data_IF_457868524582
#
_entry.id   IF_457868524582
#
_cell.length_a   1.000
_cell.length_b   1.000
_cell.length_c   1.000
_cell.angle_alpha   90.00
_cell.angle_beta   90.00
_cell.angle_gamma   90.00
#
_symmetry.space_group_name_H-M   'P 1'
#
loop_
_entity.id
_entity.type
_entity.pdbx_description
1 polymer ?
#
# COMPACT_ATOMS: atom_id res chain seq x y z
N UNK A 1 -5.41 12.72 -6.21
CA UNK A 1 -5.58 14.31 -5.97
C UNK A 1 -6.11 14.30 -4.73
N UNK A 2 -5.55 15.60 -3.92
CA UNK A 2 -5.22 16.18 -2.70
C UNK A 2 -6.34 17.02 -2.54
N UNK A 3 -7.39 16.62 -1.54
CA UNK A 3 -9.01 17.42 -1.49
C UNK A 3 -8.32 18.01 0.33
N UNK A 4 -8.97 19.38 0.76
CA UNK A 4 -8.61 19.78 1.76
C UNK A 4 -10.22 19.67 2.32
N UNK A 5 -10.10 19.22 3.47
CA UNK A 5 -11.72 18.28 4.03
C UNK A 5 -11.20 19.52 5.30
N UNK A 6 -12.76 20.22 5.26
CA UNK A 6 -12.99 21.13 6.65
C UNK A 6 -12.54 20.23 8.44
N UNK A 7 -12.37 19.38 8.67
CA UNK A 7 -11.34 18.43 9.25
C UNK A 7 -9.96 18.66 9.82
N UNK A 8 -9.60 18.72 10.07
CA UNK A 8 -8.06 19.80 10.18
C UNK A 8 -7.10 18.14 9.85
N UNK A 9 -7.15 17.95 9.09
CA UNK A 9 -6.11 16.60 8.07
C UNK A 9 -6.50 16.77 6.43
N UNK A 10 -5.24 16.23 5.80
CA UNK A 10 -5.39 16.31 4.67
C UNK A 10 -5.67 15.06 3.72
N UNK A 11 -6.53 15.04 2.96
CA UNK A 11 -7.38 13.68 2.69
C UNK A 11 -6.27 13.63 1.07
N UNK A 12 -5.98 11.95 1.08
CA UNK A 12 -5.40 11.92 -0.19
C UNK A 12 -5.98 10.74 -0.64
N UNK A 13 -6.65 10.94 -1.92
CA UNK A 13 -7.61 10.05 -3.14
C UNK A 13 -7.03 9.77 -3.70
N UNK A 14 -6.33 8.11 -3.34
CA UNK A 14 -5.03 7.47 -4.57
C UNK A 14 -6.38 6.51 -5.23
N UNK A 15 -6.29 6.35 -6.69
CA UNK A 15 -6.82 5.46 -7.38
C UNK A 15 -5.97 4.45 -7.82
N UNK A 16 -5.97 3.15 -7.16
CA UNK A 16 -5.53 1.89 -7.66
C UNK A 16 -6.15 0.75 -8.38
N UNK A 17 -5.55 -0.10 -8.69
CA UNK A 17 -6.01 -1.71 -9.63
C UNK A 17 -6.27 -1.04 -10.96
N UNK A 18 -6.07 0.17 -11.59
CA UNK A 18 -5.72 0.75 -12.73
C UNK A 18 -6.06 -0.82 -14.32
N UNK A 19 -6.38 -1.51 -13.89
CA UNK A 19 -6.94 -2.61 -14.91
C UNK A 19 -8.58 -2.84 -14.90
N UNK A 20 -8.85 -3.50 -15.39
CA UNK A 20 -10.78 -4.09 -15.66
C UNK A 20 -10.36 -5.23 -15.08
N UNK A 21 -11.94 -5.21 -13.92
CA UNK A 21 -12.18 -6.40 -13.35
C UNK A 21 -13.44 -7.02 -13.59
N UNK A 22 -13.36 -8.20 -13.68
CA UNK A 22 -14.69 -9.43 -14.21
C UNK A 22 -15.50 -9.67 -12.87
N UNK A 23 -16.54 -9.87 -12.95
CA UNK A 23 -17.32 -10.48 -12.24
C UNK A 23 -16.64 -11.67 -12.06
N UNK A 24 -16.50 -11.45 -10.61
CA UNK A 24 -15.88 -12.92 -9.57
C UNK A 24 -14.39 -12.86 -9.84
N UNK A 25 -13.46 -11.74 -10.59
CA UNK A 25 -12.22 -11.42 -10.35
C UNK A 25 -12.33 -10.56 -9.05
N UNK A 26 -10.71 -10.76 -8.34
CA UNK A 26 -9.98 -10.02 -7.76
C UNK A 26 -8.95 -9.32 -7.95
N UNK A 27 -8.83 -7.95 -7.11
CA UNK A 27 -7.70 -7.21 -6.97
C UNK A 27 -7.11 -7.07 -5.92
N UNK A 28 -6.07 -6.54 -5.09
CA UNK A 28 -5.34 -6.17 -3.79
C UNK A 28 -4.50 -5.32 -4.28
N UNK A 29 -4.10 -4.88 -3.31
CA UNK A 29 -3.06 -3.71 -2.63
C UNK A 29 -2.46 -3.57 -1.09
N UNK A 30 -1.37 -3.66 -1.64
CA UNK A 30 -0.65 -3.45 -0.17
C UNK A 30 -0.15 -2.24 -0.08
N UNK A 31 -0.69 -1.71 0.92
CA UNK A 31 -0.22 0.00 1.57
C UNK A 31 0.71 0.12 2.95
N UNK A 32 1.96 0.18 3.09
CA UNK A 32 2.84 0.64 4.21
C UNK A 32 2.62 1.73 4.54
N UNK A 33 2.12 1.97 5.91
CA UNK A 33 1.30 2.97 6.71
C UNK A 33 1.84 3.52 7.70
N UNK A 34 2.65 4.25 7.91
CA UNK A 34 3.50 5.27 9.18
C UNK A 34 3.41 6.42 9.31
N UNK A 35 4.02 7.66 10.47
CA UNK A 35 4.51 8.41 10.79
C UNK A 35 5.96 8.84 10.18
N UNK A 36 6.45 9.78 8.92
CA UNK A 36 7.69 9.72 9.22
C UNK A 36 8.10 11.28 9.27
N UNK A 37 9.10 11.26 9.49
CA UNK A 37 9.69 12.75 9.70
C UNK A 37 10.21 13.34 8.31
N UNK A 38 10.10 12.83 7.35
CA UNK A 38 10.63 13.11 5.87
C UNK A 38 10.17 12.09 4.97
N UNK A 39 10.24 13.03 3.65
CA UNK A 39 9.96 12.20 2.71
C UNK A 39 10.99 10.82 2.75
N UNK A 40 12.24 11.36 2.54
CA UNK A 40 13.38 10.54 2.42
C UNK A 40 13.02 9.41 3.03
N UNK A 41 12.57 9.44 4.39
CA UNK A 41 12.23 8.02 5.64
C UNK A 41 11.51 7.26 4.53
N UNK A 42 10.20 8.18 4.50
CA UNK A 42 8.96 7.40 3.34
C UNK A 42 9.78 6.43 2.45
N UNK A 43 10.69 7.23 1.54
CA UNK A 43 10.71 6.24 0.21
C UNK A 43 12.06 5.24 0.64
N UNK A 44 12.81 5.27 1.63
CA UNK A 44 13.47 4.16 2.49
C UNK A 44 12.73 3.03 2.72
N UNK A 45 11.60 3.41 3.18
CA UNK A 45 11.06 2.18 3.97
C UNK A 45 10.29 1.82 2.65
N UNK A 46 9.61 2.53 1.39
CA UNK A 46 8.67 2.13 0.39
C UNK A 46 10.36 0.73 -0.31
N UNK A 47 11.46 1.76 -0.58
CA UNK A 47 12.32 0.95 -1.46
C UNK A 47 12.48 -0.40 -0.59
N UNK A 48 12.41 -0.64 0.76
CA UNK A 48 12.87 -1.64 1.59
C UNK A 48 11.94 -3.21 0.98
N UNK A 49 10.72 -2.48 0.71
CA UNK A 49 9.23 -3.62 0.46
C UNK A 49 9.11 -3.33 -0.59
N UNK A 50 9.84 -2.72 -1.99
CA UNK A 50 9.07 -2.62 -3.25
C UNK A 50 9.07 -4.29 -3.61
N UNK A 51 8.20 -4.16 -4.50
CA UNK A 51 7.98 -5.58 -5.13
C UNK A 51 7.54 -6.82 -4.57
N UNK A 52 7.27 -6.63 -3.28
CA UNK A 52 6.74 -7.38 -2.37
C UNK A 52 4.88 -7.52 -3.13
N UNK A 53 4.25 -8.04 -3.01
CA UNK A 53 2.84 -8.48 -3.13
C UNK A 53 1.63 -9.41 -3.01
N UNK A 54 2.78 -10.51 -2.30
CA UNK A 54 1.42 -11.03 -0.73
C UNK A 54 2.08 -10.91 0.42
N UNK A 55 1.34 -11.35 0.97
CA UNK A 55 1.51 -11.50 2.90
C UNK A 55 0.50 -12.62 3.19
N UNK A 56 1.77 -13.62 4.08
CA UNK A 56 1.41 -14.79 4.73
C UNK A 56 1.65 -14.32 6.19
N UNK A 57 0.35 -15.27 6.83
CA UNK A 57 0.07 -14.44 8.09
C UNK A 57 -0.07 -16.24 8.28
N UNK A 58 0.49 -16.31 9.81
CA UNK A 58 0.64 -17.27 10.43
C UNK A 58 0.85 -17.14 12.07
N UNK A 59 0.31 -17.92 13.08
CA UNK A 59 0.32 -17.63 14.09
C UNK A 59 1.03 -16.88 15.15
N UNK A 60 2.75 -17.39 14.73
CA UNK A 60 3.96 -16.93 15.29
C UNK A 60 4.32 -15.38 14.39
N UNK A 61 2.74 -14.86 13.54
CA UNK A 61 3.24 -13.32 12.83
C UNK A 61 3.54 -13.15 11.57
N UNK A 62 3.67 -12.20 11.09
CA UNK A 62 3.14 -12.02 9.00
C UNK A 62 5.17 -12.00 8.66
N UNK A 63 4.44 -12.30 7.45
CA UNK A 63 5.63 -12.06 6.08
C UNK A 63 5.06 -11.62 4.70
N UNK A 64 5.89 -10.36 4.04
CA UNK A 64 5.66 -9.83 3.28
C UNK A 64 6.40 -11.02 1.65
N UNK A 65 5.61 -11.34 0.70
CA UNK A 65 5.90 -12.18 -0.03
C UNK A 65 6.30 -11.54 -1.49
N UNK A 66 7.46 -11.98 -2.26
CA UNK A 66 7.59 -11.25 -3.65
C UNK A 66 6.19 -11.81 -4.20
N UNK A 67 5.95 -11.23 -5.74
CA UNK A 67 5.20 -12.09 -6.53
C UNK A 67 5.78 -12.90 -7.18
N UNK A 68 5.57 -14.08 -7.46
CA UNK A 68 6.04 -15.19 -7.95
C UNK A 68 5.40 -14.89 -9.85
N UNK A 69 6.13 -14.02 -10.49
CA UNK A 69 5.76 -14.09 -11.76
C UNK A 69 7.20 -14.70 -12.43
#
# INVERSE_FOLDING_TARGET
EAWCHQRGYVCLIEEFGGRPIRAGESFSAAFIVGFFDSIGEMEKVYDRYAGHAGLEVAEQGWKLTRSIR
#
